data_IF_667316296183
#
_entry.id   IF_667316296183
#
_cell.length_a   1.000
_cell.length_b   1.000
_cell.length_c   1.000
_cell.angle_alpha   90.00
_cell.angle_beta   90.00
_cell.angle_gamma   90.00
#
_symmetry.space_group_name_H-M   'P 1'
#
loop_
_entity.id
_entity.type
_entity.pdbx_description
1 polymer ?
#
# COMPACT_ATOMS: atom_id res chain seq x y z
N UNK A 1 2.80 9.16 -24.94
CA UNK A 1 3.71 8.99 -23.51
C UNK A 1 4.86 8.13 -23.42
N UNK A 2 6.18 8.33 -23.58
CA UNK A 2 7.17 7.67 -23.07
C UNK A 2 6.81 7.05 -21.47
N UNK A 3 7.03 5.28 -21.90
CA UNK A 3 6.82 4.55 -20.63
C UNK A 3 8.17 5.68 -19.54
N UNK A 4 8.72 6.05 -20.23
CA UNK A 4 9.84 6.67 -19.11
C UNK A 4 9.92 8.15 -18.17
N UNK A 5 8.71 8.72 -19.26
CA UNK A 5 8.16 9.80 -18.37
C UNK A 5 7.47 9.77 -17.56
N UNK A 6 6.55 8.57 -17.68
CA UNK A 6 5.67 8.02 -16.57
C UNK A 6 6.07 7.73 -15.08
N UNK A 7 7.75 6.56 -15.28
CA UNK A 7 8.30 6.23 -14.30
C UNK A 7 8.60 7.60 -13.55
N UNK A 8 9.41 7.96 -14.50
CA UNK A 8 9.94 9.52 -13.52
C UNK A 8 9.14 10.21 -12.77
N UNK A 9 7.74 10.48 -13.25
CA UNK A 9 6.69 11.48 -12.09
C UNK A 9 6.10 10.21 -11.23
N UNK A 10 5.92 9.00 -11.39
CA UNK A 10 5.28 7.98 -10.16
C UNK A 10 7.04 8.50 -9.00
N UNK A 11 7.97 7.96 -9.45
CA UNK A 11 8.97 8.60 -8.36
C UNK A 11 9.52 10.02 -7.96
N UNK A 12 9.40 10.76 -8.87
CA UNK A 12 9.05 11.91 -8.00
C UNK A 12 7.54 12.25 -6.92
N UNK A 13 6.91 12.04 -7.27
CA UNK A 13 4.97 11.82 -6.85
C UNK A 13 5.55 11.31 -5.07
N UNK A 14 5.97 9.99 -5.18
CA UNK A 14 6.50 9.37 -3.74
C UNK A 14 7.19 9.92 -3.20
N UNK A 15 8.47 10.58 -3.77
CA UNK A 15 9.01 11.42 -2.86
C UNK A 15 8.97 12.65 -2.33
N UNK A 16 8.08 13.30 -3.22
CA UNK A 16 7.51 14.80 -2.77
C UNK A 16 6.63 14.49 -1.80
N UNK A 17 6.05 13.22 -1.79
CA UNK A 17 4.99 12.97 -0.70
C UNK A 17 5.15 12.51 0.64
N UNK A 18 6.14 12.05 0.32
CA UNK A 18 7.03 11.38 1.59
C UNK A 18 7.56 12.51 2.24
N UNK A 19 8.24 13.84 1.59
CA UNK A 19 8.60 15.06 2.56
C UNK A 19 7.62 16.09 3.13
N UNK A 20 6.47 16.09 2.23
CA UNK A 20 5.23 16.32 2.88
C UNK A 20 4.79 16.19 4.05
N UNK A 21 4.30 14.40 4.07
CA UNK A 21 3.81 13.78 5.57
C UNK A 21 4.74 13.92 6.49
N UNK A 22 6.25 13.62 6.03
CA UNK A 22 7.13 13.71 7.60
C UNK A 22 7.39 15.11 7.79
N UNK A 23 6.85 16.38 7.40
CA UNK A 23 6.62 17.36 7.47
C UNK A 23 5.69 17.78 8.55
N UNK A 24 4.48 17.10 8.35
CA UNK A 24 3.25 17.34 9.00
C UNK A 24 2.89 16.19 10.06
N UNK A 25 3.38 15.09 10.24
CA UNK A 25 3.23 13.99 10.90
C UNK A 25 4.11 12.90 11.51
N UNK A 26 4.68 13.51 12.96
CA UNK A 26 5.87 13.65 13.24
C UNK A 26 5.54 11.65 13.63
N UNK A 27 4.46 11.30 14.23
CA UNK A 27 4.37 10.27 14.76
C UNK A 27 4.69 9.09 13.64
N UNK A 28 4.64 9.24 12.50
CA UNK A 28 4.85 8.41 10.81
C UNK A 28 6.48 8.75 10.90
N UNK A 29 7.64 9.52 11.43
CA UNK A 29 8.33 10.20 10.60
C UNK A 29 9.71 9.08 10.77
N UNK A 30 9.77 8.41 11.29
CA UNK A 30 10.88 7.14 11.58
C UNK A 30 10.56 6.28 10.56
N UNK A 31 9.46 6.08 10.02
CA UNK A 31 8.53 5.24 8.88
C UNK A 31 9.04 5.46 7.66
N UNK A 32 8.53 6.86 7.66
CA UNK A 32 8.38 8.05 6.18
C UNK A 32 9.99 8.04 5.94
N UNK A 33 10.92 8.36 7.23
CA UNK A 33 12.30 7.92 6.68
C UNK A 33 13.01 6.71 6.09
N UNK A 34 12.40 5.43 6.63
CA UNK A 34 12.83 4.86 5.97
C UNK A 34 12.35 4.20 4.71
N UNK A 35 11.15 4.68 4.45
CA UNK A 35 10.49 5.05 3.49
C UNK A 35 11.38 5.67 1.91
N UNK A 36 11.30 6.61 2.38
CA UNK A 36 12.16 7.54 1.43
C UNK A 36 13.69 7.17 0.98
N UNK A 37 13.87 6.46 2.39
CA UNK A 37 15.78 6.03 1.75
C UNK A 37 15.43 4.70 1.04
N UNK A 38 14.16 4.44 1.18
CA UNK A 38 13.92 2.52 0.23
C UNK A 38 13.70 3.08 -1.43
N UNK A 39 12.82 4.47 -1.85
CA UNK A 39 12.75 4.91 -2.67
C UNK A 39 13.67 5.31 -4.15
N UNK A 40 15.17 5.31 -2.90
CA UNK A 40 16.01 5.53 -4.10
C UNK A 40 16.79 3.90 -4.49
N UNK A 41 16.38 2.73 -3.94
CA UNK A 41 16.73 1.67 -4.19
C UNK A 41 15.41 0.96 -4.91
N UNK A 42 14.26 1.27 -4.39
CA UNK A 42 13.29 1.14 -5.68
C UNK A 42 13.42 1.38 -7.00
N UNK A 43 13.56 2.56 -7.27
CA UNK A 43 13.33 3.23 -8.40
C UNK A 43 14.89 2.69 -8.89
N UNK A 44 15.66 2.08 -8.73
CA UNK A 44 16.87 1.63 -9.29
C UNK A 44 16.39 0.13 -10.02
N UNK A 45 16.00 -0.52 -8.87
CA UNK A 45 15.36 -1.62 -8.93
C UNK A 45 14.11 -1.70 -10.32
N UNK A 46 13.41 -0.54 -10.46
CA UNK A 46 12.72 -0.60 -11.15
C UNK A 46 13.16 0.05 -13.05
N UNK A 47 14.15 0.96 -13.00
CA UNK A 47 14.92 0.85 -13.89
C UNK A 47 15.46 -0.57 -14.62
N UNK A 48 16.30 -1.19 -13.42
CA UNK A 48 17.40 -2.80 -13.96
C UNK A 48 16.09 -3.64 -14.19
N UNK A 49 14.82 -4.05 -13.38
CA UNK A 49 14.10 -4.57 -14.04
C UNK A 49 13.86 -4.34 -14.95
N UNK A 50 12.82 -2.82 -15.55
CA UNK A 50 12.62 -2.61 -16.75
C UNK A 50 13.48 -3.11 -17.83
N UNK A 51 15.08 -2.70 -18.05
CA UNK A 51 16.15 -2.58 -19.13
C UNK A 51 16.43 -4.50 -19.08
N UNK A 52 16.57 -5.06 -17.94
CA UNK A 52 16.74 -6.80 -18.25
C UNK A 52 15.57 -8.07 -18.15
N UNK A 53 14.46 -7.45 -18.06
CA UNK A 53 13.32 -8.13 -18.41
C UNK A 53 12.89 -9.74 -17.64
N UNK A 54 13.60 -9.10 -16.65
CA UNK A 54 13.58 -10.72 -15.95
C UNK A 54 12.00 -11.87 -16.39
N UNK A 55 12.43 -13.29 -16.76
CA UNK A 55 11.40 -14.13 -16.39
C UNK A 55 10.70 -14.29 -15.99
N UNK A 56 9.50 -15.08 -15.00
CA UNK A 56 8.64 -14.92 -14.02
C UNK A 56 9.41 -16.22 -13.35
N UNK A 57 9.85 -17.63 -13.76
CA UNK A 57 10.81 -18.25 -13.81
C UNK A 57 11.73 -18.30 -12.66
N UNK A 58 12.66 -16.80 -13.27
CA UNK A 58 13.92 -16.59 -12.79
C UNK A 58 13.72 -15.29 -11.51
N UNK A 59 12.86 -15.11 -11.48
CA UNK A 59 12.35 -13.92 -10.83
C UNK A 59 12.56 -13.42 -9.24
N UNK A 60 12.30 -14.58 -8.55
CA UNK A 60 12.85 -14.42 -7.22
C UNK A 60 14.47 -14.70 -7.13
N UNK A 61 15.24 -15.42 -8.27
CA UNK A 61 16.83 -15.09 -8.08
C UNK A 61 17.24 -14.39 -8.37
N UNK A 62 16.61 -13.42 -9.69
CA UNK A 62 16.84 -11.93 -10.31
C UNK A 62 16.58 -10.82 -8.65
N UNK A 63 14.99 -11.14 -7.99
CA UNK A 63 15.79 -10.35 -6.61
C UNK A 63 16.02 -10.35 -5.93
N UNK A 64 16.34 -11.43 -5.88
CA UNK A 64 17.20 -11.84 -4.32
C UNK A 64 19.03 -11.95 -4.84
N UNK A 65 19.51 -11.41 -5.87
CA UNK A 65 20.87 -11.43 -5.99
C UNK A 65 20.53 -9.83 -6.34
N UNK A 66 19.84 -9.36 -7.45
CA UNK A 66 19.65 -7.98 -7.64
C UNK A 66 19.59 -6.78 -6.41
N UNK A 67 18.35 -6.99 -5.83
CA UNK A 67 17.25 -5.76 -5.21
C UNK A 67 17.64 -5.72 -3.77
N UNK A 68 17.41 -7.28 -3.21
CA UNK A 68 17.86 -7.39 -1.93
C UNK A 68 18.64 -7.03 -1.11
N UNK A 69 19.81 -7.03 -1.72
CA UNK A 69 21.15 -6.17 -0.67
C UNK A 69 21.08 -5.04 -0.68
N UNK A 70 20.29 -4.19 -1.56
CA UNK A 70 20.44 -2.83 -1.53
C UNK A 70 19.35 -1.97 -0.38
N UNK A 71 18.17 -3.25 -0.07
CA UNK A 71 17.36 -3.49 0.78
C UNK A 71 17.60 -3.66 2.09
N UNK A 72 18.49 -4.34 1.98
CA UNK A 72 19.18 -4.62 3.61
C UNK A 72 20.02 -3.74 3.66
N UNK A 73 20.68 -3.36 3.07
CA UNK A 73 21.99 -2.10 3.42
C UNK A 73 20.87 -0.48 3.79
N UNK A 74 19.72 -0.44 3.49
CA UNK A 74 18.71 1.25 3.18
C UNK A 74 18.06 0.80 4.84
N UNK A 75 18.05 -0.66 5.07
CA UNK A 75 17.11 -1.09 6.50
C UNK A 75 17.82 -1.19 7.40
N UNK A 76 19.22 -1.69 7.51
CA UNK A 76 20.00 -1.35 8.31
C UNK A 76 20.76 -0.36 8.60
N UNK A 77 20.64 0.95 7.74
CA UNK A 77 20.54 2.20 8.23
C UNK A 77 19.42 2.84 8.67
N UNK A 78 18.32 3.23 8.20
CA UNK A 78 17.65 3.85 8.06
C UNK A 78 16.23 3.37 9.07
N UNK A 79 16.04 1.63 9.36
CA UNK A 79 15.24 1.40 9.93
C UNK A 79 15.49 1.07 11.06
N UNK A 80 13.85 0.68 11.96
CA UNK A 80 13.96 0.99 13.25
C UNK A 80 14.71 -0.34 14.09
N UNK A 81 15.24 -0.34 15.21
CA UNK A 81 15.98 -1.39 15.20
C UNK A 81 15.60 -2.54 15.71
N UNK A 82 14.19 -2.98 16.21
CA UNK A 82 13.79 -4.17 16.29
C UNK A 82 13.84 -4.56 14.29
N UNK A 83 13.24 -4.36 13.88
CA UNK A 83 13.42 -4.56 11.97
C UNK A 83 14.47 -4.63 11.61
N UNK A 84 15.91 -3.92 11.99
CA UNK A 84 16.96 -4.17 11.94
C UNK A 84 17.56 -5.69 12.60
N UNK A 85 17.60 -6.25 13.62
CA UNK A 85 17.68 -7.21 14.50
C UNK A 85 16.32 -8.05 13.58
N UNK A 86 15.56 -8.19 13.75
CA UNK A 86 14.75 -9.23 12.96
C UNK A 86 14.92 -9.81 11.75
N UNK A 87 15.78 -8.54 10.94
CA UNK A 87 16.13 -9.54 9.79
C UNK A 87 17.54 -9.41 9.51
N UNK A 88 18.48 -8.97 10.73
CA UNK A 88 19.49 -9.56 10.58
C UNK A 88 19.56 -11.35 10.74
N UNK A 89 18.77 -11.28 12.04
CA UNK A 89 18.22 -12.86 12.21
C UNK A 89 17.72 -13.49 11.18
N UNK A 90 16.78 -13.18 10.41
CA UNK A 90 16.45 -13.93 9.49
C UNK A 90 17.13 -14.42 8.36
N UNK A 91 17.82 -13.56 7.83
CA UNK A 91 18.86 -13.67 6.83
C UNK A 91 19.93 -14.82 7.27
N UNK A 92 20.19 -15.03 8.54
CA UNK A 92 20.97 -15.75 8.77
C UNK A 92 20.36 -17.34 9.30
N UNK A 93 19.32 -17.38 9.12
CA UNK A 93 18.11 -19.00 8.85
C UNK A 93 17.65 -19.23 7.82
N UNK A 94 17.72 -18.09 6.64
CA UNK A 94 16.53 -18.52 5.54
C UNK A 94 17.68 -17.76 4.45
N UNK A 95 17.26 -18.09 3.34
CA UNK A 95 18.12 -17.60 2.20
C UNK A 95 17.05 -16.78 1.48
N UNK A 96 17.33 -15.16 0.59
CA UNK A 96 16.46 -14.48 0.66
C UNK A 96 15.61 -14.89 -1.06
N UNK A 97 16.24 -15.52 -1.74
CA UNK A 97 14.88 -16.22 -3.11
C UNK A 97 14.59 -16.99 -2.04
N UNK A 98 13.89 -18.12 -0.98
CA UNK A 98 13.17 -18.61 -1.00
C UNK A 98 11.99 -17.77 -0.23
N UNK A 99 12.08 -16.70 0.48
CA UNK A 99 11.85 -15.39 1.23
C UNK A 99 10.61 -14.85 0.39
N UNK A 100 11.39 -14.57 -0.90
CA UNK A 100 10.56 -13.70 -2.31
C UNK A 100 9.89 -14.68 -3.11
N UNK A 101 10.50 -15.77 -3.47
CA UNK A 101 9.62 -17.01 -3.52
C UNK A 101 8.21 -17.50 -2.88
N UNK A 102 8.12 -17.37 -1.81
CA UNK A 102 6.70 -17.64 -0.87
C UNK A 102 6.00 -16.67 -1.35
N UNK A 103 6.84 -15.32 -1.49
CA UNK A 103 5.68 -14.01 -1.52
C UNK A 103 5.21 -13.93 -2.63
N UNK A 104 6.15 -15.07 -3.76
CA UNK A 104 5.10 -14.90 -5.12
C UNK A 104 4.13 -15.90 -5.24
N UNK A 105 4.32 -17.24 -4.52
CA UNK A 105 3.27 -18.22 -4.64
C UNK A 105 1.97 -18.15 -3.44
N UNK A 106 2.15 -16.53 -2.67
CA UNK A 106 0.82 -16.08 -2.06
C UNK A 106 1.13 -17.05 -0.77
N UNK A 107 1.76 -17.51 -0.16
CA UNK A 107 2.19 -18.58 1.43
C UNK A 107 2.19 -17.02 2.11
N UNK A 108 1.54 -17.18 3.09
CA UNK A 108 1.64 -16.47 4.73
C UNK A 108 2.68 -16.43 5.31
N UNK A 109 3.61 -15.35 5.29
CA UNK A 109 4.66 -14.87 5.91
C UNK A 109 5.09 -14.34 7.47
N UNK A 110 6.30 -14.53 7.89
CA UNK A 110 6.32 -13.46 9.47
C UNK A 110 6.45 -12.25 8.45
N UNK A 111 6.39 -11.24 9.36
CA UNK A 111 6.21 -9.93 8.61
C UNK A 111 7.53 -9.63 8.41
N UNK A 112 8.95 -9.39 8.82
CA UNK A 112 10.40 -9.26 8.26
C UNK A 112 10.36 -9.73 7.08
N UNK A 113 9.94 -11.13 6.94
CA UNK A 113 10.05 -11.51 5.36
C UNK A 113 9.43 -10.94 4.35
N UNK A 114 7.66 -10.96 4.84
CA UNK A 114 7.03 -10.10 4.12
C UNK A 114 7.38 -8.31 3.65
N UNK A 115 7.64 -7.99 4.53
CA UNK A 115 8.49 -6.75 4.44
C UNK A 115 9.39 -6.68 3.65
N UNK A 116 10.58 -7.57 3.67
CA UNK A 116 11.68 -7.93 2.36
C UNK A 116 11.52 -8.45 1.30
N UNK A 117 10.29 -9.19 0.98
CA UNK A 117 9.77 -9.32 -0.32
C UNK A 117 9.31 -8.60 -0.83
N UNK A 118 8.31 -7.67 -0.09
CA UNK A 118 7.65 -6.57 -1.28
C UNK A 118 8.75 -5.07 -1.47
N UNK A 119 9.50 -5.24 -0.50
CA UNK A 119 10.30 -3.74 -0.90
C UNK A 119 11.41 -4.22 -1.63
N UNK A 120 11.61 -5.31 -2.18
CA UNK A 120 12.43 -5.76 -3.17
C UNK A 120 11.60 -6.11 -4.05
N UNK A 121 10.61 -7.12 -4.57
CA UNK A 121 9.90 -7.36 -5.45
C UNK A 121 8.84 -6.05 -6.23
N UNK A 122 8.46 -5.70 -5.14
CA UNK A 122 7.51 -4.55 -5.66
C UNK A 122 7.91 -3.83 -6.70
N UNK A 123 8.92 -3.10 -6.60
CA UNK A 123 9.48 -2.01 -7.98
C UNK A 123 9.60 -2.88 -8.85
N UNK A 124 10.01 -4.22 -8.88
CA UNK A 124 10.17 -5.05 -10.29
C UNK A 124 9.03 -5.01 -10.55
N UNK A 125 8.43 -5.90 -9.98
CA UNK A 125 7.02 -6.37 -10.86
C UNK A 125 6.07 -5.07 -11.41
N UNK A 126 6.02 -3.81 -10.79
CA UNK A 126 6.02 -2.23 -11.10
C UNK A 126 6.77 -2.33 -12.89
N UNK A 127 7.48 -2.83 -12.93
CA UNK A 127 8.22 -2.44 -14.03
C UNK A 127 8.24 -3.90 -15.23
N UNK A 128 7.56 -4.77 -15.03
CA UNK A 128 7.45 -5.60 -16.11
C UNK A 128 6.03 -5.87 -16.81
N UNK A 129 6.05 -6.44 -17.94
CA UNK A 129 4.73 -6.25 -18.85
C UNK A 129 3.84 -7.33 -18.30
N UNK A 130 2.63 -6.69 -18.72
CA UNK A 130 1.00 -7.97 -18.00
C UNK A 130 1.64 -8.98 -18.74
N UNK A 131 1.74 -10.10 -19.61
CA UNK A 131 2.07 -11.05 -19.74
C UNK A 131 3.20 -11.83 -18.90
N UNK A 132 4.33 -11.24 -18.20
CA UNK A 132 5.35 -12.02 -17.27
C UNK A 132 4.69 -11.62 -16.13
N UNK A 133 3.72 -11.11 -15.40
CA UNK A 133 2.82 -10.31 -14.51
C UNK A 133 1.94 -11.48 -14.12
N UNK A 134 1.48 -12.07 -15.64
CA UNK A 134 0.30 -13.25 -15.44
C UNK A 134 0.39 -14.57 -15.27
N UNK A 135 2.37 -14.69 -15.70
CA UNK A 135 3.31 -15.82 -15.40
C UNK A 135 3.34 -16.06 -14.06
N UNK A 136 3.69 -14.76 -13.22
CA UNK A 136 3.55 -14.98 -11.78
C UNK A 136 2.72 -15.81 -10.96
N UNK A 137 1.36 -16.06 -11.19
CA UNK A 137 0.04 -16.73 -10.71
C UNK A 137 -0.45 -15.78 -9.87
N UNK A 138 -1.63 -16.45 -9.60
CA UNK A 138 -2.75 -15.84 -8.68
C UNK A 138 -4.01 -16.54 -8.78
N UNK A 139 -4.67 -15.30 -7.73
CA UNK A 139 -6.31 -15.87 -8.05
C UNK A 139 -6.78 -14.90 -9.19
N UNK A 140 -7.50 -15.67 -10.06
CA UNK A 140 -8.07 -14.44 -10.98
C UNK A 140 -9.37 -14.14 -11.12
N UNK A 141 -10.28 -13.92 -9.76
CA UNK A 141 -11.62 -13.28 -9.37
C UNK A 141 -11.31 -11.82 -9.29
N UNK A 142 -12.59 -11.34 -9.15
CA UNK A 142 -12.91 -9.38 -9.53
C UNK A 142 -12.09 -8.87 -8.31
N UNK A 143 -11.57 -9.33 -7.20
CA UNK A 143 -11.53 -9.03 -5.93
C UNK A 143 -9.96 -8.90 -6.08
N UNK A 144 -9.32 -9.99 -7.13
CA UNK A 144 -7.86 -9.61 -7.41
C UNK A 144 -7.26 -9.03 -8.29
N UNK A 145 -6.07 -8.80 -8.58
CA UNK A 145 -5.20 -7.84 -9.70
C UNK A 145 -5.48 -8.89 -10.53
N UNK A 146 -6.00 -8.06 -11.87
CA UNK A 146 -6.36 -8.55 -13.53
C UNK A 146 -4.54 -9.29 -13.79
N UNK A 147 -3.89 -8.52 -13.80
CA UNK A 147 -2.40 -8.53 -14.10
C UNK A 147 -1.98 -9.48 -13.36
N UNK A 148 -1.14 -9.73 -12.13
CA UNK A 148 -0.87 -10.52 -11.57
C UNK A 148 -1.26 -11.46 -10.47
N UNK A 149 -2.51 -11.34 -10.02
CA UNK A 149 -3.44 -12.36 -9.27
C UNK A 149 -3.27 -11.88 -7.62
N UNK A 150 -2.58 -11.11 -8.00
CA UNK A 150 -2.21 -10.42 -6.23
C UNK A 150 -3.73 -9.24 -5.02
N UNK A 151 -3.63 -10.08 -4.20
CA UNK A 151 -4.74 -9.13 -3.36
C UNK A 151 -4.55 -7.71 -3.57
N UNK A 152 -6.00 -7.15 -3.02
CA UNK A 152 -5.66 -5.53 -2.75
C UNK A 152 -4.86 -5.19 -1.75
N UNK A 153 -4.08 -4.37 -1.38
CA UNK A 153 -3.30 -3.41 -0.87
C UNK A 153 -4.46 -2.25 -0.40
N UNK A 154 -5.19 -1.53 -0.89
CA UNK A 154 -6.06 -0.59 -0.79
C UNK A 154 -7.07 -0.27 -1.55
N UNK A 155 -7.90 0.68 -0.89
CA UNK A 155 -8.78 1.73 -2.28
C UNK A 155 -8.51 3.23 -2.66
N UNK A 156 -8.52 3.79 -4.00
CA UNK A 156 -8.64 4.77 -4.22
C UNK A 156 -9.71 5.33 -5.22
N UNK A 157 -10.09 6.65 -4.21
CA UNK A 157 -11.58 7.17 -5.52
C UNK A 157 -10.62 8.21 -6.26
N UNK A 158 -10.98 7.96 -7.55
CA UNK A 158 -10.24 9.31 -8.68
C UNK A 158 -11.04 10.38 -8.81
N UNK A 159 -10.72 11.55 -8.75
CA UNK A 159 -11.38 12.77 -9.53
C UNK A 159 -12.51 12.55 -10.08
N UNK A 160 -13.66 13.18 -9.69
CA UNK A 160 -14.63 12.90 -10.54
C UNK A 160 -14.63 13.86 -11.66
N UNK A 161 -14.98 13.30 -12.63
CA UNK A 161 -15.34 14.34 -14.31
C UNK A 161 -16.42 14.96 -13.81
N UNK A 162 -16.61 15.64 -15.37
CA UNK A 162 -17.42 16.81 -14.99
C UNK A 162 -18.88 16.52 -14.33
N UNK A 163 -19.37 15.46 -15.05
CA UNK A 163 -20.83 14.47 -14.96
C UNK A 163 -21.03 13.94 -13.37
N UNK A 164 -19.64 13.85 -12.64
CA UNK A 164 -19.99 12.74 -11.69
C UNK A 164 -19.88 13.49 -10.57
N UNK A 165 -20.96 13.07 -9.51
CA UNK A 165 -20.66 13.87 -8.17
C UNK A 165 -19.67 13.07 -7.11
N UNK A 166 -19.35 11.42 -7.70
CA UNK A 166 -18.21 11.01 -7.12
C UNK A 166 -17.31 10.14 -8.10
N UNK A 167 -16.04 10.07 -8.01
CA UNK A 167 -15.23 9.63 -8.29
C UNK A 167 -15.49 8.42 -8.77
N UNK A 168 -14.47 7.52 -9.84
CA UNK A 168 -15.03 6.01 -9.59
C UNK A 168 -13.79 5.46 -8.39
N UNK A 169 -13.98 3.90 -7.95
CA UNK A 169 -13.18 3.74 -7.00
C UNK A 169 -12.47 2.63 -7.36
N UNK A 170 -11.28 2.34 -7.33
CA UNK A 170 -10.02 1.66 -7.51
C UNK A 170 -9.66 0.86 -6.52
N UNK A 171 -9.30 -0.31 -7.18
CA UNK A 171 -8.83 -1.24 -5.92
C UNK A 171 -6.87 -1.07 -6.61
N UNK A 172 -6.19 -1.32 -5.62
CA UNK A 172 -4.31 -1.27 -5.94
C UNK A 172 -3.66 -2.58 -5.72
N UNK A 173 -2.62 -3.11 -6.28
CA UNK A 173 -2.72 -4.38 -5.89
C UNK A 173 -1.12 -4.13 -4.74
N UNK A 174 -1.30 -5.31 -4.26
CA UNK A 174 -0.51 -5.10 -3.48
C UNK A 174 1.22 -5.71 -3.49
N UNK A 175 1.16 -6.36 -5.11
CA UNK A 175 2.19 -6.89 -5.19
C UNK A 175 2.94 -6.07 -6.51
N UNK A 176 1.95 -6.08 -7.67
CA UNK A 176 2.56 -5.12 -8.75
C UNK A 176 1.88 -3.65 -8.74
N UNK A 177 1.62 -3.10 -7.76
CA UNK A 177 0.91 -1.64 -7.71
C UNK A 177 -0.19 -1.51 -8.71
N UNK A 178 -0.52 -2.36 -9.98
CA UNK A 178 -1.52 -1.82 -10.66
C UNK A 178 -2.97 -1.70 -9.95
N UNK A 179 -3.83 -0.52 -10.78
CA UNK A 179 -5.10 0.02 -10.16
C UNK A 179 -5.90 -0.78 -11.02
N UNK A 180 -7.23 -1.30 -10.35
CA UNK A 180 -8.11 -1.54 -11.38
C UNK A 180 -9.74 -1.29 -10.43
N UNK A 181 -10.37 -1.18 -11.23
CA UNK A 181 -12.02 -1.00 -11.23
C UNK A 181 -12.97 -1.94 -10.32
N UNK A 182 -13.18 -1.22 -9.12
CA UNK A 182 -14.13 -1.80 -8.30
C UNK A 182 -15.26 -1.24 -7.90
N UNK A 183 -16.28 -2.07 -7.48
CA UNK A 183 -17.77 -1.55 -7.20
C UNK A 183 -17.30 -1.24 -5.86
N UNK A 184 -17.89 0.63 -5.80
CA UNK A 184 -18.28 0.84 -4.06
C UNK A 184 -18.94 0.49 -2.89
N UNK A 185 -19.43 -0.34 -3.33
CA UNK A 185 -20.50 -1.02 -2.08
C UNK A 185 -20.39 -2.14 -2.50
N UNK A 186 -19.15 -2.99 -2.22
CA UNK A 186 -18.49 -4.09 -2.20
C UNK A 186 -17.25 -4.34 -1.52
N UNK A 187 -16.98 -5.14 -0.79
CA UNK A 187 -16.07 -5.72 0.32
C UNK A 187 -14.86 -6.33 -0.48
N UNK A 188 -13.71 -5.76 -0.58
CA UNK A 188 -12.93 -6.17 -1.50
C UNK A 188 -12.34 -7.29 -0.93
N UNK A 189 -12.58 -7.96 0.40
CA UNK A 189 -11.96 -8.82 0.74
C UNK A 189 -12.95 -10.48 0.99
N UNK A 190 -14.26 -10.30 0.56
CA UNK A 190 -15.35 -11.15 0.74
C UNK A 190 -15.98 -10.99 -0.71
N UNK A 191 -16.47 -9.97 -1.24
CA UNK A 191 -17.31 -9.97 -2.17
C UNK A 191 -18.98 -9.32 -1.42
N UNK A 192 -19.27 -8.99 -0.17
CA UNK A 192 -20.05 -8.62 0.40
C UNK A 192 -20.33 -7.17 0.11
N UNK A 193 -21.97 -7.50 -0.51
CA UNK A 193 -22.43 -6.09 -1.20
C UNK A 193 -23.48 -5.33 -0.20
N UNK A 194 -23.87 -6.37 0.53
CA UNK A 194 -25.31 -5.78 1.69
C UNK A 194 -24.58 -4.35 1.85
N UNK A 195 -25.36 -2.82 1.78
CA UNK A 195 -24.92 -2.04 2.97
C UNK A 195 -25.22 -1.69 4.39
N UNK A 196 -25.51 -2.29 4.97
CA UNK A 196 -26.10 -3.02 6.16
C UNK A 196 -24.67 -3.42 7.33
N UNK A 197 -23.78 -4.05 5.86
CA UNK A 197 -22.91 -5.07 6.70
C UNK A 197 -21.31 -4.58 6.35
N UNK A 198 -21.74 -3.15 5.34
CA UNK A 198 -20.30 -2.12 5.10
C UNK A 198 -20.20 -1.40 5.86
N UNK A 199 -19.04 -0.79 6.86
CA UNK A 199 -19.30 0.17 7.51
C UNK A 199 -18.00 0.60 7.29
N UNK A 200 -18.12 2.60 7.12
CA UNK A 200 -17.38 2.95 7.14
C UNK A 200 -16.70 3.84 8.06
N UNK A 201 -15.48 4.08 8.36
CA UNK A 201 -14.79 5.41 9.45
C UNK A 201 -14.25 6.20 9.57
N UNK A 202 -14.00 7.61 9.87
CA UNK A 202 -13.53 8.88 9.23
C UNK A 202 -12.98 9.23 10.60
N UNK A 203 -12.18 10.12 10.71
CA UNK A 203 -11.45 10.70 11.58
C UNK A 203 -12.64 11.93 11.79
N UNK A 204 -12.56 12.40 12.83
CA UNK A 204 -13.39 13.25 13.47
C UNK A 204 -12.47 14.28 14.17
N UNK A 205 -12.69 15.79 13.31
CA UNK A 205 -11.63 16.61 13.93
C UNK A 205 -12.57 17.24 15.49
N UNK A 206 -11.75 17.31 16.47
CA UNK A 206 -12.03 17.92 17.58
C UNK A 206 -11.94 19.73 17.73
N UNK A 207 -12.83 20.15 18.26
CA UNK A 207 -12.42 22.03 18.64
C UNK A 207 -11.15 22.26 19.39
N UNK A 208 -10.66 21.54 19.79
CA UNK A 208 -9.80 21.74 20.89
C UNK A 208 -8.10 21.45 20.63
N UNK A 209 -8.12 21.03 19.49
CA UNK A 209 -6.44 20.65 18.99
C UNK A 209 -6.11 19.31 19.47
N UNK A 210 -7.28 18.39 20.24
CA UNK A 210 -6.58 17.02 20.60
C UNK A 210 -6.73 16.00 19.61
N UNK A 211 -5.80 14.94 18.95
CA UNK A 211 -6.36 14.40 18.16
C UNK A 211 -7.89 13.71 18.27
N UNK A 212 -8.22 13.77 16.99
CA UNK A 212 -9.31 13.49 16.66
C UNK A 212 -9.77 12.46 16.85
N UNK A 213 -11.14 12.06 17.06
CA UNK A 213 -11.57 10.64 17.64
C UNK A 213 -12.22 10.04 15.91
N UNK A 214 -11.49 9.00 15.81
CA UNK A 214 -12.28 7.98 14.23
C UNK A 214 -13.61 7.93 14.50
N UNK A 215 -14.77 8.34 14.22
CA UNK A 215 -16.09 7.27 14.16
C UNK A 215 -16.58 6.99 12.73
N UNK A 216 -17.64 5.87 13.39
CA UNK A 216 -18.63 5.57 12.25
C UNK A 216 -19.91 6.41 11.52
N UNK A 217 -19.03 6.68 10.22
CA UNK A 217 -20.94 7.40 9.07
C UNK A 217 -20.79 8.78 9.63
N UNK A 218 -19.57 9.30 8.77
CA UNK A 218 -19.94 10.98 8.64
C UNK A 218 -20.89 11.01 7.66
N UNK A 219 -21.90 12.37 7.90
CA UNK A 219 -22.60 12.27 7.03
C UNK A 219 -22.14 13.49 6.20
N UNK A 220 -22.04 13.01 4.48
CA UNK A 220 -21.85 14.49 3.81
C UNK A 220 -21.99 15.57 3.84
N UNK A 221 -21.31 16.19 4.60
CA UNK A 221 -21.66 17.62 4.75
C UNK A 221 -21.05 18.72 5.47
N UNK A 222 -19.98 17.86 6.76
CA UNK A 222 -19.22 19.13 7.97
C UNK A 222 -18.06 19.13 7.15
N UNK A 223 -18.04 20.27 6.23
CA UNK A 223 -16.87 21.12 5.88
C UNK A 223 -15.86 20.97 6.98
N UNK A 224 -16.39 22.00 7.71
CA UNK A 224 -15.47 22.18 9.31
C UNK A 224 -15.18 21.70 10.06
N UNK A 225 -15.96 20.31 10.35
CA UNK A 225 -15.35 19.59 11.22
C UNK A 225 -14.21 18.28 10.27
N UNK A 226 -14.09 18.28 9.51
CA UNK A 226 -13.30 17.69 8.45
C UNK A 226 -11.62 18.87 7.35
N UNK A 227 -11.95 20.19 8.34
CA UNK A 227 -10.88 20.73 8.18
C UNK A 227 -10.08 20.86 9.52
N UNK A 228 -9.69 19.90 10.56
CA UNK A 228 -9.35 20.05 11.30
C UNK A 228 -8.58 18.18 11.89
N UNK A 229 -9.28 17.37 10.90
CA UNK A 229 -8.38 16.25 11.00
C UNK A 229 -7.32 16.34 10.46
N UNK A 230 -6.58 15.24 10.58
CA UNK A 230 -5.05 14.69 10.30
C UNK A 230 -5.08 14.20 8.65
N UNK A 231 -6.10 13.27 8.62
CA UNK A 231 -6.17 12.24 7.55
C UNK A 231 -8.00 12.80 6.79
N UNK A 232 -7.88 13.92 6.28
CA UNK A 232 -9.62 14.08 6.16
C UNK A 232 -9.51 13.59 4.51
N UNK A 233 -8.75 13.13 3.81
CA UNK A 233 -8.80 12.31 2.79
C UNK A 233 -9.01 10.43 3.01
N UNK A 234 -8.51 10.23 4.08
CA UNK A 234 -8.24 8.87 4.15
C UNK A 234 -9.52 8.66 5.02
N UNK A 235 -10.07 7.30 5.00
CA UNK A 235 -11.29 6.15 5.54
C UNK A 235 -10.80 5.03 5.54
N UNK A 236 -11.37 4.26 6.46
CA UNK A 236 -11.37 3.29 6.45
C UNK A 236 -12.70 2.07 6.12
N UNK A 237 -12.57 1.44 4.84
CA UNK A 237 -13.74 0.53 4.21
C UNK A 237 -13.57 -0.85 5.49
N UNK A 238 -14.85 -1.47 6.47
CA UNK A 238 -14.67 -2.26 6.93
C UNK A 238 -15.66 -2.93 6.84
N UNK A 239 -16.06 -4.25 6.76
CA UNK A 239 -16.74 -5.39 6.59
C UNK A 239 -17.06 -6.06 7.86
N UNK A 240 -18.50 -6.02 8.28
CA UNK A 240 -18.96 -7.00 9.32
C UNK A 240 -19.24 -8.63 9.35
N UNK A 241 -19.17 -9.18 7.70
CA UNK A 241 -19.40 -10.22 7.28
C UNK A 241 -18.17 -10.89 7.46
N UNK A 242 -16.84 -10.25 6.76
CA UNK A 242 -15.72 -10.68 6.93
C UNK A 242 -14.57 -10.72 8.03
N UNK A 243 -15.09 -9.53 8.40
CA UNK A 243 -14.09 -8.84 9.66
C UNK A 243 -13.12 -8.23 9.29
N UNK A 244 -12.52 -8.04 7.68
CA UNK A 244 -11.67 -7.35 7.28
C UNK A 244 -11.84 -6.01 6.40
N UNK A 245 -10.60 -5.21 6.98
CA UNK A 245 -10.79 -3.46 6.24
C UNK A 245 -9.68 -3.44 5.27
N UNK A 246 -10.05 -2.81 4.66
CA UNK A 246 -8.98 -1.45 3.55
C UNK A 246 -8.89 0.15 4.16
N UNK A 247 -8.02 1.01 4.01
CA UNK A 247 -7.62 1.88 3.84
C UNK A 247 -8.37 2.64 2.06
N UNK A 248 -9.04 3.82 1.79
CA UNK A 248 -9.55 4.43 1.29
C UNK A 248 -8.95 6.03 0.45
N UNK A 249 -8.49 6.32 -0.39
CA UNK A 249 -7.78 7.62 -0.67
C UNK A 249 -8.83 7.88 -1.28
N UNK A 250 -9.42 9.04 -0.81
CA UNK A 250 -10.25 9.94 -1.82
C UNK A 250 -9.23 11.43 -2.62
N UNK A 251 -9.05 11.03 -3.56
CA UNK A 251 -8.12 11.93 -4.67
C UNK A 251 -9.34 12.96 -4.88
N UNK A 252 -10.04 13.44 -4.79
CA UNK A 252 -11.16 14.51 -4.89
C UNK A 252 -10.84 15.51 -3.44
N UNK A 253 -10.68 14.65 -2.27
CA UNK A 253 -10.20 15.77 -1.29
C UNK A 253 -9.09 16.04 -1.35
N UNK A 254 -7.75 15.13 -1.66
CA UNK A 254 -6.27 15.85 -1.80
C UNK A 254 -5.83 14.75 -2.57
N UNK A 255 -5.87 15.78 -4.31
CA UNK A 255 -5.15 15.85 -4.87
C UNK A 255 -3.93 15.37 -4.88
N UNK A 256 -3.04 15.64 -4.07
CA UNK A 256 -2.15 15.42 -4.29
C UNK A 256 -1.52 14.24 -3.79
N UNK A 257 -2.09 13.53 -2.66
CA UNK A 257 -2.30 12.09 -2.04
C UNK A 257 -1.73 11.46 -3.09
N UNK A 258 -0.95 10.57 -3.12
CA UNK A 258 -0.03 9.18 -3.48
C UNK A 258 -0.53 8.19 -2.63
N UNK A 259 -1.51 7.34 -2.83
CA UNK A 259 -1.89 5.89 -1.97
C UNK A 259 -1.72 5.40 -1.25
N UNK A 260 -0.11 4.89 -2.06
CA UNK A 260 0.32 3.94 -1.01
C UNK A 260 1.54 4.24 0.00
N UNK A 261 1.74 6.22 -0.30
CA UNK A 261 2.63 7.11 0.67
C UNK A 261 1.26 7.44 1.61
N UNK A 262 0.06 7.34 1.52
CA UNK A 262 -0.77 8.25 2.42
C UNK A 262 -1.06 7.58 3.38
N UNK A 263 -1.17 5.72 2.97
CA UNK A 263 -1.40 4.29 3.78
C UNK A 263 -0.45 3.95 4.89
N UNK A 264 0.64 4.26 4.21
CA UNK A 264 2.09 4.45 5.19
C UNK A 264 1.75 5.01 6.29
N UNK A 265 1.34 6.62 6.21
CA UNK A 265 1.46 7.41 7.37
C UNK A 265 0.20 7.55 8.13
N UNK A 266 -0.73 6.49 8.33
CA UNK A 266 -2.09 6.48 7.98
C UNK A 266 -2.39 5.45 9.71
N UNK A 267 -1.39 5.30 10.25
CA UNK A 267 -1.32 4.45 11.30
C UNK A 267 -2.28 4.25 12.42
N UNK A 268 -2.53 5.67 12.77
CA UNK A 268 -3.54 5.43 13.79
C UNK A 268 -5.31 4.78 13.48
N UNK A 269 -5.22 4.95 11.98
CA UNK A 269 -6.84 4.60 11.38
C UNK A 269 -6.39 2.63 11.40
N UNK A 270 -5.23 2.68 11.38
CA UNK A 270 -5.03 0.70 11.18
C UNK A 270 -5.18 0.79 12.57
N UNK A 271 -4.43 1.20 13.45
CA UNK A 271 -4.75 1.09 15.16
C UNK A 271 -6.31 0.80 15.63
N UNK A 272 -6.60 2.09 14.80
CA UNK A 272 -8.08 1.95 15.29
C UNK A 272 -8.85 0.96 15.13
N UNK A 273 -9.03 0.66 13.66
CA UNK A 273 -9.56 -0.53 12.88
C UNK A 273 -9.07 -2.11 13.69
N UNK A 274 -8.13 -2.33 13.93
CA UNK A 274 -7.79 -3.21 14.97
C UNK A 274 -8.51 -3.23 16.21
N UNK A 275 -8.84 -2.12 17.06
CA UNK A 275 -9.46 -2.06 18.06
C UNK A 275 -10.56 -2.31 17.87
N UNK A 276 -10.99 -1.97 16.66
CA UNK A 276 -12.58 -2.47 16.72
C UNK A 276 -12.77 -3.69 16.11
N UNK A 277 -12.01 -4.44 15.84
CA UNK A 277 -11.39 -6.08 15.79
C UNK A 277 -11.82 -6.31 14.44
N UNK A 278 -11.01 -5.59 14.06
CA UNK A 278 -10.73 -5.72 12.15
C UNK A 278 -9.39 -6.35 11.60
N UNK A 279 -9.43 -6.74 10.95
CA UNK A 279 -8.03 -7.29 10.43
C UNK A 279 -7.78 -6.62 9.05
N UNK A 280 -6.99 -6.08 8.80
CA UNK A 280 -6.40 -5.47 7.33
C UNK A 280 -6.39 -6.56 6.09
N UNK A 281 -6.87 -6.42 4.86
CA UNK A 281 -7.12 -7.61 3.71
C UNK A 281 -5.26 -8.02 3.84
N UNK A 282 -4.83 -6.86 3.41
CA UNK A 282 -3.30 -6.92 2.98
C UNK A 282 -2.97 -5.76 3.72
N UNK A 283 -1.54 -6.50 4.81
CA UNK A 283 -1.14 -5.36 5.88
C UNK A 283 -0.24 -4.70 4.84
N UNK A 284 -0.03 -3.43 4.92
CA UNK A 284 0.98 -2.28 4.05
C UNK A 284 2.43 -2.91 3.91
N UNK A 285 3.52 -2.00 3.74
CA UNK A 285 4.87 -2.48 3.82
C UNK A 285 5.59 -2.65 4.83
N UNK A 286 4.88 -1.87 5.84
CA UNK A 286 5.63 -1.82 7.31
C UNK A 286 4.57 -2.84 8.64
N UNK A 287 3.98 -3.59 7.78
CA UNK A 287 3.14 -4.48 8.39
C UNK A 287 1.88 -4.17 9.39
N UNK A 288 1.60 -2.87 9.10
CA UNK A 288 0.17 -1.82 9.32
C UNK A 288 -0.88 -2.73 8.63
#
# INVERSE_FOLDING_TARGET
MSATLTADRLWTDRRRRVAELRGRQGFARQLLDLYGALLGVQEKAFVDAAAASPDAGDLAAYVAEVVVPGVVDVTLFAGPDRLRSELIHRLETEHPRQIVARWIAGEDQALVDRYLARASLGPVLEALDPRTLAACGGEHDPRHCPECGGPPQLSFSAVPGEDLATGPRFLECARCGVAWGYPRMTCAGCGEDSSARLSVFSELGTASGERGSVVRGLPAGDSAARQRTVFPHIRIEACESCRRYLLSIDLATDPAAVPVVDELAAIPLDLYAREQGFSKITPNLMGF
#
